data_IF_846037490958
#
_entry.id   IF_846037490958
#
_cell.length_a   1.000
_cell.length_b   1.000
_cell.length_c   1.000
_cell.angle_alpha   90.00
_cell.angle_beta   90.00
_cell.angle_gamma   90.00
#
_symmetry.space_group_name_H-M   'P 1'
#
loop_
_entity.id
_entity.type
_entity.pdbx_description
1 polymer ?
#
# COMPACT_ATOMS: atom_id res chain seq x y z
N UNK A 1 -20.76 -35.84 -39.49
CA UNK A 1 -20.03 -34.43 -39.29
C UNK A 1 -21.11 -33.41 -39.20
N UNK A 2 -21.96 -33.24 -37.95
CA UNK A 2 -22.87 -32.40 -37.22
C UNK A 2 -22.09 -32.43 -36.11
N UNK A 3 -20.93 -32.57 -35.22
CA UNK A 3 -20.37 -32.44 -34.10
C UNK A 3 -18.93 -31.70 -34.43
N UNK A 4 -18.53 -31.34 -35.51
CA UNK A 4 -17.38 -30.42 -35.69
C UNK A 4 -17.90 -29.01 -35.70
N UNK A 5 -18.91 -28.66 -36.56
CA UNK A 5 -19.24 -27.14 -36.54
C UNK A 5 -19.60 -26.62 -34.93
N UNK A 6 -19.89 -27.07 -33.88
CA UNK A 6 -20.01 -26.47 -32.71
C UNK A 6 -19.38 -26.01 -32.53
N UNK A 7 -17.87 -27.09 -32.33
CA UNK A 7 -16.48 -26.48 -31.73
C UNK A 7 -15.24 -25.39 -32.02
N UNK A 8 -16.09 -24.88 -33.76
CA UNK A 8 -15.38 -23.86 -34.80
C UNK A 8 -16.06 -22.57 -34.22
N UNK A 9 -17.46 -22.45 -33.72
CA UNK A 9 -18.49 -21.30 -32.93
C UNK A 9 -18.20 -20.86 -31.99
N UNK A 10 -17.58 -21.76 -30.91
CA UNK A 10 -17.06 -21.49 -29.71
C UNK A 10 -15.55 -20.40 -29.41
N UNK A 11 -14.61 -20.99 -30.52
CA UNK A 11 -13.40 -20.46 -30.69
C UNK A 11 -13.53 -18.40 -31.18
N UNK A 12 -14.53 -18.21 -31.96
CA UNK A 12 -14.78 -16.97 -32.59
C UNK A 12 -15.05 -16.02 -31.15
N UNK A 13 -15.51 -16.24 -30.67
CA UNK A 13 -15.97 -15.00 -29.77
C UNK A 13 -15.38 -14.60 -28.32
N UNK A 14 -13.70 -15.18 -28.39
CA UNK A 14 -12.60 -14.38 -27.96
C UNK A 14 -11.74 -13.43 -28.81
N UNK A 15 -12.09 -13.03 -29.89
CA UNK A 15 -11.34 -12.16 -30.68
C UNK A 15 -11.92 -10.27 -30.34
N UNK A 16 -13.09 -10.75 -29.56
CA UNK A 16 -13.84 -9.20 -29.90
C UNK A 16 -13.51 -8.35 -28.78
N UNK A 17 -12.79 -7.50 -28.58
CA UNK A 17 -12.27 -6.42 -27.85
C UNK A 17 -10.65 -6.46 -27.30
N UNK A 18 -10.04 -6.20 -28.26
CA UNK A 18 -8.67 -5.79 -28.43
C UNK A 18 -8.64 -4.34 -28.69
N UNK A 19 -9.31 -3.49 -27.83
CA UNK A 19 -8.65 -1.51 -27.81
C UNK A 19 -7.44 -2.33 -26.73
N UNK A 20 -6.48 -1.91 -27.74
CA UNK A 20 -5.34 -2.09 -26.82
C UNK A 20 -4.91 -0.87 -25.67
N UNK A 21 -5.68 -0.74 -24.79
CA UNK A 21 -5.38 0.30 -23.43
C UNK A 21 -4.10 -0.10 -22.93
N UNK A 22 -2.92 0.48 -23.88
CA UNK A 22 -1.48 -0.10 -23.47
C UNK A 22 -0.86 0.31 -21.64
N UNK A 23 -2.36 1.11 -21.43
CA UNK A 23 -1.97 1.76 -19.59
C UNK A 23 -2.66 0.94 -18.55
N UNK A 24 -3.23 0.05 -19.04
CA UNK A 24 -4.23 -1.05 -17.82
C UNK A 24 -3.39 -2.30 -17.06
N UNK A 25 -3.37 -2.39 -16.16
CA UNK A 25 -3.13 -3.19 -14.92
C UNK A 25 -3.91 -4.19 -15.00
N UNK A 26 -3.53 -4.94 -14.88
CA UNK A 26 -4.76 -6.51 -14.38
C UNK A 26 -4.01 -7.02 -13.51
N UNK A 27 -4.78 -7.05 -12.52
CA UNK A 27 -4.38 -7.73 -10.96
C UNK A 27 -4.91 -9.01 -10.97
N UNK A 28 -4.80 -9.86 -10.81
CA UNK A 28 -4.97 -11.28 -10.78
C UNK A 28 -4.41 -11.99 -9.57
N UNK A 29 -5.77 -12.69 -8.54
CA UNK A 29 -5.27 -13.02 -7.85
C UNK A 29 -6.15 -14.67 -7.41
N UNK A 30 -5.35 -15.36 -6.01
CA UNK A 30 -5.89 -16.10 -5.55
C UNK A 30 -6.19 -16.01 -3.96
N UNK A 31 -7.35 -16.65 -3.43
CA UNK A 31 -7.39 -16.49 -1.68
C UNK A 31 -7.94 -17.83 -1.32
N UNK A 32 -8.08 -17.47 -0.32
CA UNK A 32 -8.74 -18.97 0.71
C UNK A 32 -9.62 -18.43 1.51
N UNK A 33 -9.82 -17.02 1.91
CA UNK A 33 -10.85 -16.52 2.49
C UNK A 33 -12.05 -16.92 2.00
N UNK A 34 -12.98 -17.02 2.87
CA UNK A 34 -14.25 -17.63 2.62
C UNK A 34 -15.58 -16.06 1.85
N UNK A 35 -14.98 -15.40 1.04
CA UNK A 35 -14.87 -13.55 0.72
C UNK A 35 -15.45 -14.50 -0.49
N UNK A 36 -17.10 -13.18 -0.96
CA UNK A 36 -18.05 -13.47 -1.93
C UNK A 36 -16.97 -12.62 -3.56
N UNK A 37 -16.49 -11.54 -3.19
CA UNK A 37 -15.99 -10.65 -3.71
C UNK A 37 -14.66 -9.97 -3.32
N UNK A 38 -13.97 -8.93 -4.00
CA UNK A 38 -13.12 -8.17 -3.65
C UNK A 38 -13.57 -6.92 -4.51
N UNK A 39 -13.03 -5.77 -3.78
CA UNK A 39 -13.08 -4.23 -4.35
C UNK A 39 -10.88 -4.12 -4.28
N UNK A 40 -11.10 -2.84 -5.72
CA UNK A 40 -9.87 -2.46 -5.63
C UNK A 40 -9.86 -0.87 -5.13
N UNK A 41 -9.16 0.02 -4.41
CA UNK A 41 -9.41 1.03 -4.24
C UNK A 41 -8.76 2.11 -4.00
N UNK A 42 -8.44 3.40 -4.19
CA UNK A 42 -7.51 4.22 -4.73
C UNK A 42 -6.82 4.83 -3.05
N UNK A 43 -5.79 5.45 -3.02
CA UNK A 43 -5.52 6.10 -1.12
C UNK A 43 -6.75 6.91 -0.84
N UNK A 44 -7.35 7.51 -1.61
CA UNK A 44 -8.72 8.63 -1.33
C UNK A 44 -9.68 7.59 -0.63
N UNK A 45 -9.78 6.17 -0.61
CA UNK A 45 -10.81 5.23 -0.82
C UNK A 45 -11.54 4.78 -2.06
N UNK A 46 -11.56 6.24 -2.91
CA UNK A 46 -12.33 5.92 -4.39
C UNK A 46 -12.60 4.14 -4.67
N UNK A 47 -13.54 3.80 -5.17
CA UNK A 47 -13.67 2.43 -5.36
C UNK A 47 -13.23 2.53 -7.41
N UNK A 48 -12.55 1.92 -7.36
CA UNK A 48 -11.68 1.58 -8.82
C UNK A 48 -12.44 -0.15 -9.56
N UNK A 49 -12.29 -0.57 -9.13
CA UNK A 49 -12.97 -2.06 -9.53
C UNK A 49 -13.58 -3.53 -8.52
N UNK A 50 -14.25 -3.76 -8.92
CA UNK A 50 -14.92 -4.84 -8.07
C UNK A 50 -14.68 -6.13 -8.72
N UNK A 51 -14.34 -7.35 -8.28
CA UNK A 51 -14.53 -8.56 -8.81
C UNK A 51 -14.99 -9.98 -7.76
N UNK A 52 -16.14 -10.27 -8.71
CA UNK A 52 -17.00 -11.54 -7.83
C UNK A 52 -15.47 -12.24 -7.36
N UNK A 53 -15.22 -13.32 -6.47
CA UNK A 53 -14.23 -14.32 -6.08
C UNK A 53 -15.46 -15.72 -6.62
N UNK A 54 -14.25 -16.82 -7.39
CA UNK A 54 -14.83 -17.75 -8.32
C UNK A 54 -13.74 -18.86 -7.93
N UNK A 55 -13.87 -19.94 -6.80
CA UNK A 55 -13.33 -20.64 -6.70
C UNK A 55 -12.11 -20.44 -6.20
N UNK A 56 -12.22 -19.73 -5.44
CA UNK A 56 -10.62 -18.54 -4.50
C UNK A 56 -10.07 -17.92 -5.93
N UNK A 57 -10.69 -17.33 -6.77
CA UNK A 57 -9.69 -16.53 -7.63
C UNK A 57 -10.58 -15.22 -8.16
N UNK A 58 -9.68 -13.73 -8.38
CA UNK A 58 -10.11 -12.98 -8.86
C UNK A 58 -8.98 -12.44 -9.95
N UNK A 59 -10.06 -11.46 -10.60
CA UNK A 59 -9.36 -10.67 -11.61
C UNK A 59 -10.09 -9.00 -11.50
N UNK A 60 -9.06 -7.98 -10.81
CA UNK A 60 -9.23 -6.74 -10.83
C UNK A 60 -8.45 -6.00 -11.86
N UNK A 61 -8.77 -4.81 -12.53
CA UNK A 61 -8.20 -4.01 -13.24
C UNK A 61 -8.24 -2.43 -12.64
N UNK A 62 -7.28 -1.69 -13.60
CA UNK A 62 -7.04 -0.51 -13.23
C UNK A 62 -6.02 0.49 -14.15
N UNK A 63 -5.66 1.72 -14.20
CA UNK A 63 -4.68 2.03 -14.88
C UNK A 63 -3.44 1.83 -14.20
N UNK A 64 -2.40 1.92 -14.93
CA UNK A 64 -0.98 1.86 -14.53
C UNK A 64 -0.57 2.86 -13.88
N UNK A 65 -0.63 3.29 -12.85
CA UNK A 65 0.24 4.41 -12.14
C UNK A 65 1.12 4.10 -11.22
N UNK A 66 2.26 3.86 -11.64
CA UNK A 66 3.40 3.85 -9.92
C UNK A 66 3.50 4.71 -9.05
N UNK A 67 2.48 6.15 -9.13
CA UNK A 67 2.88 6.99 -8.45
C UNK A 67 1.51 7.17 -7.48
N UNK A 68 0.66 6.08 -7.71
CA UNK A 68 -0.59 5.62 -6.42
C UNK A 68 -0.47 4.75 -5.98
N UNK A 69 -0.78 4.59 -5.27
CA UNK A 69 -1.09 3.04 -4.56
C UNK A 69 -2.47 2.95 -4.27
N UNK A 70 -2.96 1.51 -4.56
CA UNK A 70 -4.10 1.20 -4.30
C UNK A 70 -4.44 -0.08 -3.40
N UNK A 71 -5.15 -0.47 -3.14
CA UNK A 71 -5.80 -1.71 -1.68
C UNK A 71 -6.41 -2.47 -2.43
N UNK A 72 -6.62 -3.90 -1.79
CA UNK A 72 -7.82 -4.41 -2.33
C UNK A 72 -8.04 -4.79 -1.04
N UNK A 73 -9.09 -4.67 -0.63
CA UNK A 73 -10.43 -5.10 0.21
C UNK A 73 -11.24 -6.05 -0.01
N UNK A 74 -11.79 -6.87 0.88
CA UNK A 74 -12.11 -8.74 1.19
C UNK A 74 -13.08 -8.32 1.41
N UNK A 75 -14.23 -8.83 1.29
CA UNK A 75 -15.73 -8.72 1.99
C UNK A 75 -17.20 -8.40 0.91
N UNK A 76 -18.28 -8.82 1.98
CA UNK A 76 -19.12 -8.45 0.55
C UNK A 76 -19.29 -6.75 0.04
N UNK A 77 -20.36 -6.49 -1.15
CA UNK A 77 -20.39 -5.47 -1.55
C UNK A 77 -20.81 -4.49 -0.33
N UNK A 78 -20.61 -3.20 -0.03
CA UNK A 78 -21.06 -1.99 0.67
C UNK A 78 -22.94 -2.07 0.19
N UNK A 79 -23.69 -2.50 1.01
CA UNK A 79 -25.10 -1.66 0.83
C UNK A 79 -25.14 -0.23 1.25
N UNK A 80 -24.72 0.58 0.28
CA UNK A 80 -24.73 1.78 0.60
C UNK A 80 -23.41 2.44 0.80
N UNK A 81 -23.44 3.68 1.21
CA UNK A 81 -22.17 4.81 1.09
C UNK A 81 -20.91 3.66 2.24
N UNK A 82 -19.80 4.30 1.59
CA UNK A 82 -18.43 3.51 2.03
C UNK A 82 -18.36 3.67 3.00
N UNK A 83 -18.02 3.45 4.12
CA UNK A 83 -17.70 3.92 5.53
C UNK A 83 -16.16 3.19 5.98
N UNK A 84 -15.20 3.39 5.94
CA UNK A 84 -13.19 2.68 5.77
C UNK A 84 -13.94 1.70 7.54
N UNK A 85 -14.49 2.06 8.35
CA UNK A 85 -14.57 1.73 9.41
C UNK A 85 -15.19 0.13 9.94
N UNK A 86 -16.31 0.01 9.70
CA UNK A 86 -17.24 -1.35 9.90
C UNK A 86 -17.44 -2.25 8.76
N UNK A 87 -16.93 -2.31 7.11
CA UNK A 87 -17.35 -3.11 6.95
C UNK A 87 -16.05 -4.32 6.10
N UNK A 88 -14.58 -4.10 6.78
CA UNK A 88 -13.57 -4.95 6.14
C UNK A 88 -13.82 -6.32 7.21
N UNK A 89 -14.75 -7.21 7.32
CA UNK A 89 -14.60 -8.55 8.03
C UNK A 89 -13.31 -9.42 8.26
N UNK A 90 -12.89 -8.27 9.50
CA UNK A 90 -11.51 -8.88 10.19
C UNK A 90 -10.11 -9.23 9.24
N UNK A 91 -10.29 -8.40 8.12
CA UNK A 91 -9.23 -8.96 6.64
C UNK A 91 -8.49 -7.07 6.30
N UNK A 92 -7.22 -7.22 7.26
CA UNK A 92 -6.42 -6.24 6.61
C UNK A 92 -6.70 -6.04 4.87
N UNK A 93 -6.53 -4.72 4.70
CA UNK A 93 -5.97 -4.07 3.59
C UNK A 93 -5.18 -4.71 2.98
N UNK A 94 -4.80 -5.19 1.69
CA UNK A 94 -3.92 -5.79 1.01
C UNK A 94 -3.18 -4.36 0.03
N UNK A 95 -2.19 -3.99 0.40
CA UNK A 95 -1.44 -2.76 -0.48
C UNK A 95 -1.05 -2.89 -1.47
N UNK A 96 -1.17 -2.15 -2.99
CA UNK A 96 0.12 -2.46 -3.73
C UNK A 96 0.05 -1.49 -4.59
N UNK A 97 1.10 -1.67 -5.83
CA UNK A 97 1.22 -0.55 -6.38
C UNK A 97 1.27 -0.59 -8.11
N UNK A 98 0.29 -0.62 -8.50
CA UNK A 98 0.18 -0.65 -9.93
C UNK A 98 1.10 -0.31 -11.32
N UNK A 99 2.17 -0.50 -11.20
CA UNK A 99 3.40 0.08 -12.01
C UNK A 99 3.94 -1.44 -12.86
N UNK A 100 2.91 -2.58 -13.26
CA UNK A 100 2.81 -3.23 -14.25
C UNK A 100 1.73 -3.67 -15.25
N UNK A 101 1.98 -4.07 -16.24
CA UNK A 101 0.37 -4.60 -16.84
C UNK A 101 -0.37 -5.75 -16.37
N UNK A 102 0.32 -6.80 -15.71
CA UNK A 102 0.12 -8.03 -15.10
C UNK A 102 0.77 -8.01 -13.74
N UNK A 103 -0.03 -8.22 -12.30
CA UNK A 103 0.16 -8.25 -11.38
C UNK A 103 -0.10 -9.84 -10.72
N UNK A 104 0.21 -10.67 -9.90
CA UNK A 104 -0.62 -11.85 -9.36
C UNK A 104 -0.37 -11.31 -7.90
N UNK A 105 -1.56 -11.72 -7.48
CA UNK A 105 -1.74 -11.54 -5.63
C UNK A 105 -2.00 -12.80 -5.20
N UNK A 106 -1.24 -13.76 -4.57
CA UNK A 106 -1.80 -15.24 -3.70
C UNK A 106 -2.26 -14.49 -2.07
N UNK A 107 -3.30 -14.96 -1.78
CA UNK A 107 -3.78 -14.80 -0.31
C UNK A 107 -4.17 -15.63 0.19
N UNK A 108 -3.30 -15.87 1.50
CA UNK A 108 -3.25 -16.86 2.38
C UNK A 108 -3.28 -16.65 3.71
N UNK A 109 -4.25 -17.22 4.86
CA UNK A 109 -3.81 -17.37 5.70
C UNK A 109 -3.23 -16.30 6.77
N UNK A 110 -3.95 -14.79 5.94
CA UNK A 110 -3.98 -13.61 6.21
C UNK A 110 -2.18 -12.48 6.02
N UNK A 111 -1.70 -13.37 4.92
CA UNK A 111 -0.37 -13.17 4.12
C UNK A 111 -0.81 -12.71 3.19
N UNK A 112 -0.04 -11.99 2.32
CA UNK A 112 -0.38 -11.95 0.47
C UNK A 112 1.42 -12.10 0.38
N UNK A 113 1.27 -12.58 -0.87
CA UNK A 113 2.41 -12.34 -2.09
C UNK A 113 2.27 -11.96 -3.10
N UNK A 114 2.53 -10.48 -3.14
CA UNK A 114 2.29 -9.94 -4.58
C UNK A 114 4.16 -10.30 -5.57
N UNK A 115 3.84 -10.55 -7.05
CA UNK A 115 4.31 -10.80 -7.95
C UNK A 115 4.04 -9.95 -9.39
N UNK A 116 5.14 -9.78 -9.80
CA UNK A 116 5.03 -9.22 -11.63
C UNK A 116 4.92 -7.19 -11.29
N UNK A 117 5.11 -6.79 -9.77
CA UNK A 117 5.37 -5.21 -9.63
C UNK A 117 6.11 -5.18 -8.50
N UNK A 118 7.75 -4.35 -9.30
CA UNK A 118 8.62 -4.13 -8.40
C UNK A 118 8.71 -3.33 -7.63
N UNK A 119 7.82 -2.22 -7.43
CA UNK A 119 7.64 -1.46 -6.72
C UNK A 119 6.26 -1.50 -5.24
N UNK A 120 5.45 -2.65 -5.86
CA UNK A 120 5.16 -3.70 -4.44
C UNK A 120 6.29 -4.10 -3.65
N UNK A 121 6.96 -4.83 -4.47
CA UNK A 121 7.59 -5.52 -3.29
C UNK A 121 9.01 -5.12 -2.93
N UNK A 122 9.19 -3.86 -3.84
CA UNK A 122 10.35 -2.53 -2.47
C UNK A 122 9.10 -2.25 -1.19
N UNK A 123 8.05 -2.18 -1.56
CA UNK A 123 7.11 -1.27 -0.50
C UNK A 123 6.95 -2.49 1.03
N UNK A 124 6.83 -3.53 0.17
CA UNK A 124 7.31 -4.68 1.55
C UNK A 124 8.20 -5.13 2.04
N UNK A 125 8.80 -5.20 1.12
CA UNK A 125 10.37 -5.10 1.79
C UNK A 125 10.75 -3.97 2.94
N UNK A 126 10.61 -2.61 2.69
CA UNK A 126 10.66 -1.72 3.66
C UNK A 126 9.93 -1.68 4.51
N UNK A 127 8.16 -2.57 4.72
CA UNK A 127 7.83 -2.29 5.73
C UNK A 127 7.90 -3.33 6.30
N UNK A 128 8.74 -4.93 5.59
CA UNK A 128 8.83 -5.60 6.50
C UNK A 128 10.07 -4.96 7.60
N UNK A 129 11.32 -4.33 7.54
CA UNK A 129 12.52 -4.18 7.19
C UNK A 129 12.20 -3.21 8.77
N UNK A 130 11.19 -2.43 8.82
CA UNK A 130 10.64 -1.31 9.69
C UNK A 130 10.19 -2.23 10.95
N UNK A 131 9.04 -3.08 10.35
CA UNK A 131 8.46 -4.10 11.31
C UNK A 131 9.27 -4.67 12.41
N UNK A 132 10.53 -5.11 11.57
CA UNK A 132 11.35 -6.45 12.17
C UNK A 132 12.56 -5.16 12.77
N UNK A 133 13.01 -4.11 12.58
CA UNK A 133 13.69 -3.26 13.18
C UNK A 133 13.06 -3.06 14.55
N UNK A 134 11.49 -2.31 14.34
CA UNK A 134 11.10 -1.95 15.39
C UNK A 134 10.53 -2.83 16.65
N UNK A 135 10.27 -4.00 16.44
CA UNK A 135 9.78 -5.30 17.12
C UNK A 135 11.22 -5.59 17.71
N UNK A 136 12.37 -5.51 17.28
CA UNK A 136 13.80 -6.06 17.74
C UNK A 136 14.14 -5.27 18.77
N UNK A 137 14.19 -3.94 18.53
CA UNK A 137 14.15 -3.21 19.66
C UNK A 137 13.21 -2.83 20.72
N UNK A 138 12.41 -2.91 20.63
CA UNK A 138 11.26 -3.29 21.83
C UNK A 138 11.23 -4.57 22.76
N UNK A 139 11.57 -5.67 21.89
CA UNK A 139 12.02 -6.73 22.89
C UNK A 139 13.27 -6.50 23.67
N UNK A 140 14.11 -5.90 22.74
CA UNK A 140 15.57 -5.09 23.75
C UNK A 140 15.06 -4.22 24.95
N UNK A 141 14.43 -3.25 25.14
CA UNK A 141 13.43 -2.45 25.50
C UNK A 141 13.07 -2.93 26.80
N UNK A 142 12.27 -3.98 26.62
CA UNK A 142 11.70 -4.39 28.11
C UNK A 142 12.51 -5.23 28.63
N UNK A 143 13.95 -6.10 28.06
CA UNK A 143 14.86 -6.52 28.97
C UNK A 143 15.33 -5.48 29.47
N UNK A 144 15.95 -4.53 29.18
CA UNK A 144 16.30 -3.59 30.28
C UNK A 144 15.11 -2.49 31.00
N UNK A 145 13.73 -2.38 30.70
CA UNK A 145 12.75 -2.38 31.50
C UNK A 145 13.37 -3.05 32.98
N UNK A 146 13.04 -4.21 32.81
CA UNK A 146 12.79 -5.69 33.47
C UNK A 146 14.49 -5.63 34.67
N UNK A 147 15.58 -4.95 34.00
CA UNK A 147 17.06 -4.97 34.69
C UNK A 147 16.63 -3.78 35.55
N UNK A 148 16.01 -2.53 35.10
CA UNK A 148 15.77 -1.23 35.82
C UNK A 148 16.64 -0.49 35.19
N UNK A 149 17.40 -0.60 33.70
CA UNK A 149 18.30 0.22 33.02
C UNK A 149 17.64 1.23 32.35
N UNK A 150 17.19 2.26 33.08
CA UNK A 150 17.13 3.37 31.95
C UNK A 150 17.66 3.62 31.33
N UNK A 151 19.15 3.98 31.51
CA UNK A 151 20.21 4.62 30.44
C UNK A 151 20.16 3.87 29.72
N UNK A 152 20.05 2.25 29.73
CA UNK A 152 19.68 1.68 28.24
C UNK A 152 18.99 2.02 27.55
N UNK A 153 17.94 1.99 28.01
CA UNK A 153 16.44 2.05 27.77
C UNK A 153 16.79 3.48 26.50
N UNK A 154 17.25 4.54 27.00
CA UNK A 154 17.55 5.76 26.48
C UNK A 154 18.22 5.44 25.33
N UNK A 155 19.44 4.95 25.17
CA UNK A 155 20.15 5.08 24.75
C UNK A 155 19.60 3.77 23.18
N UNK A 156 19.04 2.58 23.39
CA UNK A 156 18.43 1.60 22.68
C UNK A 156 17.54 2.59 21.84
N UNK A 157 16.55 3.44 22.44
CA UNK A 157 15.10 4.45 21.81
C UNK A 157 15.86 5.41 20.97
N UNK A 158 17.17 6.27 21.35
CA UNK A 158 17.63 7.14 20.33
C UNK A 158 18.42 6.19 19.27
N UNK A 159 19.36 5.01 19.35
CA UNK A 159 19.63 4.58 18.43
C UNK A 159 18.40 3.58 17.46
N UNK A 160 17.09 3.51 17.75
CA UNK A 160 16.34 3.11 16.91
C UNK A 160 15.60 4.13 15.97
N UNK A 161 15.63 5.19 16.60
CA UNK A 161 15.25 6.62 16.40
C UNK A 161 16.17 6.99 15.57
N UNK A 162 17.34 6.98 15.24
CA UNK A 162 18.32 7.43 14.51
C UNK A 162 18.59 6.02 13.02
N UNK A 163 18.07 5.24 13.25
CA UNK A 163 18.30 4.02 12.81
C UNK A 163 16.63 4.11 11.73
N UNK A 164 15.89 3.83 12.45
CA UNK A 164 14.41 4.93 11.49
C UNK A 164 14.23 5.49 10.79
N UNK A 165 14.81 6.86 11.13
CA UNK A 165 14.74 8.06 10.38
C UNK A 165 15.60 8.07 9.42
N UNK A 166 17.15 7.18 9.29
CA UNK A 166 18.02 7.35 8.00
C UNK A 166 17.40 6.53 7.24
N UNK A 167 16.96 5.38 7.37
CA UNK A 167 16.30 4.65 6.55
C UNK A 167 15.23 5.15 5.79
N UNK A 168 14.19 5.90 6.49
CA UNK A 168 13.62 6.85 5.66
C UNK A 168 14.03 7.66 4.91
N UNK A 169 14.75 8.32 5.39
CA UNK A 169 15.12 9.55 4.49
C UNK A 169 15.90 8.75 2.94
N UNK A 170 16.86 7.76 3.34
CA UNK A 170 17.28 6.93 1.95
C UNK A 170 15.99 6.67 1.12
N UNK A 171 15.12 5.70 1.27
CA UNK A 171 14.10 5.31 1.22
C UNK A 171 12.77 6.80 0.14
N UNK A 172 12.86 7.87 1.06
CA UNK A 172 12.02 8.86 0.32
C UNK A 172 13.29 9.55 -0.86
N UNK A 173 14.27 9.93 -0.74
CA UNK A 173 14.91 10.39 -1.90
C UNK A 173 15.23 9.37 -2.50
N UNK A 174 15.30 8.41 -3.04
CA UNK A 174 14.99 7.19 -3.98
C UNK A 174 13.57 7.40 -4.52
N UNK A 175 12.51 7.59 -3.90
CA UNK A 175 11.23 7.48 -3.99
C UNK A 175 10.27 8.63 -3.94
N UNK A 176 10.45 9.61 -4.09
CA UNK A 176 9.78 11.26 -3.62
C UNK A 176 8.86 11.43 -4.63
N UNK A 177 8.69 10.37 -5.96
CA UNK A 177 8.07 10.89 -6.87
C UNK A 177 6.35 9.30 -6.86
N UNK A 178 6.77 8.64 -5.80
CA UNK A 178 5.98 7.23 -5.80
C UNK A 178 5.19 7.30 -4.91
N UNK A 179 4.42 5.62 -4.66
CA UNK A 179 4.05 6.11 -3.47
C UNK A 179 4.55 5.53 -2.40
N UNK A 180 6.16 4.76 -2.84
CA UNK A 180 7.07 4.51 -1.01
C UNK A 180 7.34 5.56 -0.92
N UNK A 181 7.36 6.76 -1.83
CA UNK A 181 8.04 8.09 -0.90
C UNK A 181 7.25 8.28 -0.31
N UNK A 182 5.95 8.47 -0.31
CA UNK A 182 5.05 8.89 0.67
C UNK A 182 4.85 7.97 1.81
N UNK A 183 4.88 6.86 1.88
CA UNK A 183 5.10 5.76 2.81
C UNK A 183 6.49 6.20 3.77
N UNK A 184 7.34 6.20 3.31
CA UNK A 184 8.51 6.34 3.72
C UNK A 184 8.77 8.40 4.62
N UNK A 185 8.19 9.27 3.81
CA UNK A 185 7.55 10.28 4.25
C UNK A 185 6.86 10.01 5.59
N UNK A 186 5.77 9.11 5.63
CA UNK A 186 4.87 9.03 7.08
C UNK A 186 5.38 8.48 7.87
N UNK A 187 6.23 7.65 7.83
CA UNK A 187 7.58 7.11 8.62
C UNK A 187 7.94 8.04 9.60
N UNK A 188 8.66 9.02 8.55
CA UNK A 188 9.40 10.05 9.25
C UNK A 188 9.24 10.94 10.40
N UNK A 189 8.13 11.46 9.87
CA UNK A 189 7.20 12.13 10.55
C UNK A 189 7.61 12.31 12.01
N UNK A 190 7.71 11.02 12.78
CA UNK A 190 8.02 10.41 14.23
C UNK A 190 9.12 11.09 14.27
N UNK A 191 10.61 11.09 13.25
CA UNK A 191 11.55 11.43 13.65
C UNK A 191 12.34 12.81 13.44
N UNK A 192 11.86 13.22 12.16
CA UNK A 192 12.07 14.83 11.54
C UNK A 192 11.83 15.54 12.52
N UNK A 193 12.43 17.11 12.71
CA UNK A 193 12.11 18.15 12.76
C UNK A 193 10.85 18.60 11.87
N UNK A 194 10.02 19.65 12.65
CA UNK A 194 9.00 20.45 11.35
C UNK A 194 9.36 21.06 10.44
N UNK A 195 10.78 21.27 10.71
CA UNK A 195 11.67 22.16 9.08
C UNK A 195 11.79 21.27 8.32
N UNK A 196 12.64 19.95 9.05
CA UNK A 196 12.60 18.89 8.04
C UNK A 196 11.78 18.44 7.11
N UNK A 197 10.68 18.60 7.80
CA UNK A 197 9.03 17.33 6.86
C UNK A 197 8.66 18.68 6.41
N UNK A 198 8.50 19.98 6.56
CA UNK A 198 8.31 20.92 5.25
C UNK A 198 8.69 20.55 4.14
N UNK A 199 10.11 20.96 4.60
CA UNK A 199 11.06 20.79 3.25
C UNK A 199 11.06 19.37 2.27
N UNK A 200 10.72 18.68 2.84
CA UNK A 200 10.95 16.96 2.32
C UNK A 200 9.33 16.63 1.22
N UNK A 201 8.41 17.24 2.49
CA UNK A 201 6.99 17.19 1.91
C UNK A 201 6.92 18.36 0.53
N UNK A 202 7.66 19.27 0.60
CA UNK A 202 7.37 20.89 -0.70
C UNK A 202 8.29 19.84 -2.07
N UNK A 203 9.00 19.26 -1.77
CA UNK A 203 10.08 18.37 -2.78
C UNK A 203 9.43 17.01 -3.34
N UNK A 204 8.19 16.77 -2.59
CA UNK A 204 7.38 15.35 -2.85
C UNK A 204 6.58 15.48 -4.22
N UNK A 205 6.26 14.69 -4.97
CA UNK A 205 6.29 13.97 -6.10
C UNK A 205 4.36 14.81 -6.35
N UNK A 206 3.05 14.06 -7.16
CA UNK A 206 2.35 13.59 -6.83
C UNK A 206 1.80 12.88 -5.57
N UNK A 207 2.46 11.51 -5.47
CA UNK A 207 1.77 10.67 -4.65
C UNK A 207 1.81 11.31 -3.53
N UNK A 208 2.94 11.89 -2.55
CA UNK A 208 3.09 12.35 -1.22
C UNK A 208 2.34 13.49 -1.40
N UNK A 209 2.07 14.17 -2.47
CA UNK A 209 0.85 15.68 -2.39
C UNK A 209 -0.75 14.89 -2.50
N UNK A 210 -0.95 13.82 -2.34
CA UNK A 210 -1.88 12.94 -3.08
C UNK A 210 -2.62 12.48 -1.10
N UNK A 211 -1.59 12.28 -0.76
CA UNK A 211 -1.74 11.74 0.76
C UNK A 211 -2.18 12.31 1.34
N UNK A 212 -3.22 12.41 2.21
CA UNK A 212 -4.27 13.18 2.76
C UNK A 212 -3.83 13.28 4.70
N UNK A 213 -2.89 12.56 4.81
CA UNK A 213 -2.27 12.76 6.16
C UNK A 213 -0.90 13.35 6.12
N UNK A 214 0.15 13.31 5.32
CA UNK A 214 0.60 14.32 5.05
C UNK A 214 0.01 15.50 4.62
N UNK A 215 -0.44 15.95 4.08
CA UNK A 215 -1.23 17.19 3.07
C UNK A 215 -1.40 18.02 4.30
N UNK A 216 -2.47 17.01 5.33
CA UNK A 216 -3.19 17.82 6.64
C UNK A 216 -1.70 18.41 7.96
N UNK A 217 -1.11 17.46 8.04
CA UNK A 217 0.04 17.21 8.41
C UNK A 217 0.74 18.44 8.61
N UNK A 218 1.17 19.58 7.37
CA UNK A 218 1.73 19.68 6.49
C UNK A 218 1.06 21.34 6.87
N UNK A 219 -0.39 21.75 6.12
CA UNK A 219 -1.01 22.34 6.70
C UNK A 219 -1.26 23.18 7.94
N UNK A 220 -1.18 22.32 8.83
CA UNK A 220 -1.39 22.30 10.18
C UNK A 220 0.51 22.65 10.90
N UNK A 221 1.42 22.26 10.40
CA UNK A 221 2.65 23.62 10.65
C UNK A 221 3.03 25.01 10.01
N UNK A 222 2.08 24.94 8.83
CA UNK A 222 2.28 26.02 8.06
C UNK A 222 1.46 27.06 8.52
N UNK A 223 0.04 27.16 8.99
CA UNK A 223 -0.78 27.59 9.86
C UNK A 223 -0.27 28.17 11.27
N UNK A 224 0.81 27.39 11.92
CA UNK A 224 1.95 27.73 13.34
C UNK A 224 2.42 28.72 13.15
N UNK A 225 3.51 28.52 11.90
CA UNK A 225 4.06 29.43 11.31
C UNK A 225 3.81 30.90 10.99
N UNK A 226 2.51 30.87 10.49
CA UNK A 226 2.39 32.53 9.82
C UNK A 226 1.31 33.31 11.59
N UNK A 227 0.98 32.19 12.48
CA UNK A 227 0.73 33.29 13.59
C UNK A 227 1.68 33.62 14.88
N UNK A 228 2.96 32.92 14.16
CA UNK A 228 3.90 33.49 15.10
C UNK A 228 5.15 34.83 14.59
N UNK A 229 4.48 35.07 13.10
CA UNK A 229 4.86 36.32 12.72
C UNK A 229 4.25 37.71 13.01
#
# INVERSE_FOLDING_TARGET
>A
MKRILFALMALAVLCACNENNDNVCTISGTLTDPVDSVRLVDMSGALLDVAAVSNGNFVLKCDIDPETGVSILRGPLPSGEVCYEEESIGYDPISLIPDAKEITVDIAEGKSKITGSPLSQEIQDFQQWAMNTYLGDVETISVLEEAGDSIGIMKTSEELANKMATRCREVYQAHKNDAIGAQALNLLVEFADEDEFIALYEQGGKAVKADAGLGGYYEHLKSFSEEAE
#
